data_IF_050539400109
#
_entry.id   IF_050539400109
#
_cell.length_a   1.000
_cell.length_b   1.000
_cell.length_c   1.000
_cell.angle_alpha   90.00
_cell.angle_beta   90.00
_cell.angle_gamma   90.00
#
_symmetry.space_group_name_H-M   'P 1'
#
loop_
_entity.id
_entity.type
_entity.pdbx_description
1 polymer ?
#
# COMPACT_ATOMS: atom_id res chain seq x y z
N UNK A 1 1.24 -21.28 3.32
CA UNK A 1 2.32 -20.63 4.38
C UNK A 1 2.55 -19.40 3.42
N UNK A 2 2.25 -18.36 4.55
CA UNK A 2 2.40 -17.28 3.61
C UNK A 2 3.66 -16.22 3.32
N UNK A 3 3.66 -15.50 1.80
CA UNK A 3 4.74 -14.86 1.29
C UNK A 3 4.56 -13.61 1.54
N UNK A 4 5.44 -12.56 1.50
CA UNK A 4 5.58 -11.43 1.17
C UNK A 4 6.49 -10.83 -0.15
N UNK A 5 5.79 -10.60 -1.23
CA UNK A 5 5.85 -10.22 -1.92
C UNK A 5 7.26 -8.79 -1.89
N UNK A 6 8.26 -9.12 -2.37
CA UNK A 6 8.77 -7.59 -2.38
C UNK A 6 8.04 -6.31 -2.98
N UNK A 7 8.78 -5.44 -2.81
CA UNK A 7 8.52 -4.01 -3.61
C UNK A 7 8.68 -4.67 -4.77
N UNK A 8 8.26 -4.00 -6.42
CA UNK A 8 8.92 -3.90 -7.42
C UNK A 8 10.42 -3.59 -7.76
N UNK A 9 10.57 -2.67 -7.05
CA UNK A 9 11.47 -1.98 -7.42
C UNK A 9 12.90 -2.88 -6.60
N UNK A 10 12.69 -3.91 -5.84
CA UNK A 10 13.80 -4.74 -5.18
C UNK A 10 13.93 -5.69 -6.42
N UNK A 11 12.77 -6.45 -7.17
CA UNK A 11 12.66 -7.81 -7.90
C UNK A 11 13.66 -7.85 -9.00
N UNK A 12 14.58 -6.59 -9.08
CA UNK A 12 15.29 -6.70 -10.21
C UNK A 12 17.30 -6.74 -9.66
N UNK A 13 16.91 -7.11 -8.23
CA UNK A 13 18.21 -7.31 -7.64
C UNK A 13 18.74 -8.57 -7.26
N UNK A 14 19.87 -9.07 -7.74
CA UNK A 14 20.39 -10.52 -8.28
C UNK A 14 20.95 -10.93 -6.74
N UNK A 15 20.95 -10.00 -5.71
CA UNK A 15 21.07 -10.68 -4.33
C UNK A 15 20.05 -10.48 -3.57
N UNK A 16 18.84 -10.30 -4.12
CA UNK A 16 17.90 -10.36 -3.09
C UNK A 16 16.81 -11.17 -3.49
N UNK A 17 15.98 -11.99 -2.65
CA UNK A 17 15.22 -12.79 -2.85
C UNK A 17 14.14 -12.27 -3.21
N UNK A 18 13.05 -12.93 -4.33
CA UNK A 18 11.93 -12.45 -4.84
C UNK A 18 10.81 -12.31 -4.27
N UNK A 19 11.19 -12.98 -2.78
CA UNK A 19 9.89 -13.08 -1.96
C UNK A 19 10.34 -13.50 -0.79
N UNK A 20 9.86 -12.86 0.74
CA UNK A 20 10.21 -13.63 1.70
C UNK A 20 9.60 -15.06 2.40
N UNK A 21 10.31 -15.84 2.38
CA UNK A 21 10.02 -17.18 2.84
C UNK A 21 10.37 -18.12 3.46
N UNK A 22 9.69 -18.98 3.81
CA UNK A 22 8.39 -18.88 4.69
C UNK A 22 8.29 -17.57 6.25
N UNK A 23 7.28 -17.33 5.49
CA UNK A 23 6.65 -16.32 6.86
C UNK A 23 5.52 -16.64 7.87
N UNK A 24 6.21 -17.13 9.24
CA UNK A 24 4.98 -17.88 10.41
C UNK A 24 4.37 -16.78 10.73
N UNK A 25 2.97 -16.59 11.15
CA UNK A 25 1.91 -15.84 11.60
C UNK A 25 1.65 -16.84 13.08
N UNK A 26 1.64 -16.29 13.70
CA UNK A 26 0.74 -16.95 14.89
C UNK A 26 -0.51 -17.19 14.94
N UNK A 27 -1.38 -16.45 14.63
CA UNK A 27 -3.04 -16.96 14.53
C UNK A 27 -3.29 -17.84 13.49
N UNK A 28 -2.28 -18.28 12.37
CA UNK A 28 -3.08 -18.90 11.54
C UNK A 28 -2.13 -20.32 11.16
N UNK A 29 -1.46 -20.63 12.06
CA UNK A 29 -0.71 -21.48 11.46
C UNK A 29 -0.18 -23.07 12.72
N UNK A 30 -0.88 -22.67 14.01
CA UNK A 30 -0.78 -22.79 14.68
C UNK A 30 -1.97 -24.03 14.94
N UNK A 31 -1.65 -25.34 15.33
CA UNK A 31 -2.67 -27.27 15.90
C UNK A 31 -3.07 -26.20 17.22
N UNK A 32 -4.27 -26.88 17.77
CA UNK A 32 -4.87 -27.02 19.06
C UNK A 32 -4.10 -27.99 19.30
N UNK A 33 -3.91 -27.88 20.68
CA UNK A 33 -3.12 -28.83 21.72
C UNK A 33 -1.52 -28.72 21.65
N UNK A 34 -0.71 -28.63 21.11
CA UNK A 34 0.60 -28.29 20.89
C UNK A 34 1.58 -27.08 21.23
N UNK A 35 0.29 -25.64 21.37
CA UNK A 35 1.32 -24.24 21.32
C UNK A 35 2.38 -23.90 21.48
N UNK A 36 2.88 -24.13 22.71
CA UNK A 36 3.89 -23.71 23.73
C UNK A 36 5.29 -24.50 22.48
N UNK A 37 5.46 -25.60 21.95
CA UNK A 37 6.73 -26.24 21.56
C UNK A 37 6.37 -26.13 19.91
N UNK A 38 5.44 -25.59 19.10
CA UNK A 38 5.34 -25.40 17.86
C UNK A 38 5.87 -24.18 17.83
N UNK A 39 5.45 -23.20 18.52
CA UNK A 39 5.91 -21.70 18.51
C UNK A 39 7.16 -21.76 19.31
N UNK A 40 7.53 -22.34 19.66
CA UNK A 40 8.97 -22.60 19.89
C UNK A 40 10.13 -23.08 18.99
N UNK A 41 9.66 -24.12 18.17
CA UNK A 41 10.46 -24.37 17.11
C UNK A 41 9.95 -23.35 15.62
N UNK A 42 8.95 -22.63 15.77
CA UNK A 42 9.01 -21.24 14.37
C UNK A 42 9.96 -20.59 14.48
N UNK A 43 10.41 -20.30 15.90
CA UNK A 43 11.16 -19.74 16.76
C UNK A 43 12.59 -19.70 16.72
N UNK A 44 12.87 -20.89 16.71
CA UNK A 44 13.80 -21.47 16.50
C UNK A 44 14.61 -21.41 15.10
N UNK A 45 13.58 -21.48 14.04
CA UNK A 45 13.85 -21.49 12.57
C UNK A 45 13.50 -20.40 11.89
N UNK A 46 13.09 -19.52 12.91
CA UNK A 46 13.07 -17.94 12.11
C UNK A 46 14.50 -17.35 12.27
N UNK A 47 14.95 -16.70 11.00
CA UNK A 47 15.90 -15.77 11.01
C UNK A 47 15.65 -14.40 12.04
N UNK A 48 14.79 -13.66 11.29
CA UNK A 48 14.12 -12.52 12.32
C UNK A 48 12.70 -12.72 12.89
N UNK A 49 12.25 -11.76 13.77
CA UNK A 49 11.50 -11.92 14.80
C UNK A 49 10.60 -10.37 14.59
N UNK A 50 9.88 -10.22 13.61
CA UNK A 50 8.72 -8.98 13.95
C UNK A 50 7.91 -8.82 14.54
N UNK A 51 8.24 -7.48 15.54
CA UNK A 51 7.20 -7.67 16.34
C UNK A 51 6.21 -6.28 16.30
N UNK A 52 4.87 -6.75 16.62
CA UNK A 52 3.71 -5.82 16.32
C UNK A 52 3.33 -4.77 17.51
N UNK A 53 4.18 -3.65 17.79
CA UNK A 53 4.23 -3.03 19.25
C UNK A 53 3.04 -1.96 18.88
N UNK A 54 2.63 -2.33 20.05
CA UNK A 54 1.04 -1.33 21.01
C UNK A 54 0.92 -1.69 21.80
N UNK A 55 0.23 -0.71 22.56
CA UNK A 55 0.19 -0.69 24.12
C UNK A 55 -0.75 -2.07 24.33
N UNK A 56 -1.29 -2.52 23.81
CA UNK A 56 -1.48 -3.91 23.40
C UNK A 56 -1.01 -5.02 23.93
N UNK A 57 -0.07 -4.83 23.06
CA UNK A 57 0.77 -5.89 22.64
C UNK A 57 1.84 -6.11 23.96
N UNK A 58 2.28 -4.65 24.22
CA UNK A 58 3.49 -4.58 25.72
C UNK A 58 3.49 -5.10 26.73
N UNK A 59 1.50 -5.38 26.79
CA UNK A 59 0.53 -5.99 27.89
C UNK A 59 0.95 -7.22 28.11
N UNK A 60 1.24 -7.84 26.78
CA UNK A 60 0.74 -9.42 26.27
C UNK A 60 1.88 -10.04 26.85
N UNK A 61 1.94 -11.13 27.93
CA UNK A 61 2.44 -12.43 28.20
C UNK A 61 3.32 -13.33 27.00
N UNK A 62 2.27 -13.16 26.41
CA UNK A 62 2.54 -14.48 24.93
C UNK A 62 3.98 -13.70 24.67
N UNK A 63 3.69 -12.22 23.92
CA UNK A 63 4.70 -11.67 23.27
C UNK A 63 5.62 -11.68 23.84
N UNK A 64 5.61 -11.00 25.58
CA UNK A 64 6.95 -10.87 25.93
C UNK A 64 7.64 -12.44 26.11
N UNK A 65 7.30 -13.88 26.22
CA UNK A 65 7.60 -14.64 26.44
C UNK A 65 8.57 -14.99 25.22
N UNK A 66 7.69 -14.82 23.71
CA UNK A 66 8.36 -14.97 22.10
C UNK A 66 9.30 -14.39 22.06
N UNK A 67 10.06 -13.32 22.83
CA UNK A 67 10.83 -11.99 22.86
C UNK A 67 12.08 -12.57 23.71
N UNK A 68 11.81 -13.46 24.59
CA UNK A 68 12.37 -13.73 25.75
C UNK A 68 13.37 -14.62 24.88
N UNK A 69 12.39 -15.56 24.73
CA UNK A 69 13.03 -16.92 24.01
C UNK A 69 13.74 -16.54 22.74
N UNK A 70 13.69 -15.47 22.21
CA UNK A 70 14.38 -15.51 20.71
C UNK A 70 15.82 -14.27 21.38
N UNK A 71 15.46 -13.68 22.57
CA UNK A 71 16.92 -13.11 23.29
C UNK A 71 17.73 -13.90 23.75
N UNK A 72 17.26 -14.98 24.62
CA UNK A 72 18.07 -15.89 25.03
C UNK A 72 18.57 -17.32 24.07
N UNK A 73 18.09 -17.09 22.87
CA UNK A 73 18.52 -17.79 21.66
C UNK A 73 20.09 -16.70 21.01
N UNK A 74 19.97 -15.86 21.86
CA UNK A 74 21.45 -14.80 21.22
C UNK A 74 20.74 -13.80 19.83
N UNK A 75 19.81 -13.82 19.54
CA UNK A 75 19.35 -12.95 18.49
C UNK A 75 18.62 -11.82 18.50
N UNK A 76 19.09 -10.72 19.86
CA UNK A 76 18.51 -9.72 19.66
C UNK A 76 18.68 -8.85 18.53
N UNK A 77 19.54 -8.85 17.82
CA UNK A 77 19.84 -7.88 16.70
C UNK A 77 18.80 -8.14 15.38
N UNK A 78 18.68 -9.73 15.91
CA UNK A 78 17.27 -9.89 14.52
C UNK A 78 15.90 -10.08 14.90
N UNK A 79 15.88 -8.90 15.76
CA UNK A 79 14.21 -8.90 16.64
C UNK A 79 14.00 -6.84 15.88
N UNK A 80 12.93 -6.99 15.25
CA UNK A 80 12.16 -5.65 14.34
C UNK A 80 11.25 -5.16 14.73
N UNK A 81 10.93 -3.90 16.01
CA UNK A 81 9.66 -3.63 16.36
C UNK A 81 9.06 -3.03 15.03
N UNK A 82 7.71 -3.04 14.62
CA UNK A 82 7.17 -2.69 14.08
C UNK A 82 5.98 -2.14 15.09
N UNK A 83 5.95 -0.39 15.01
CA UNK A 83 4.88 0.10 15.78
C UNK A 83 3.88 1.18 15.05
N UNK A 84 3.26 0.23 15.68
CA UNK A 84 1.58 0.91 14.88
C UNK A 84 0.70 1.76 15.73
N UNK A 85 0.79 1.30 17.43
CA UNK A 85 0.18 2.57 17.77
C UNK A 85 1.02 2.26 19.20
N UNK A 86 0.97 3.95 19.89
CA UNK A 86 1.91 4.25 20.97
C UNK A 86 2.97 4.77 20.77
N UNK A 87 3.92 4.94 22.03
CA UNK A 87 5.41 5.65 22.09
C UNK A 87 6.12 4.29 22.58
N UNK A 88 7.13 4.75 22.38
CA UNK A 88 8.27 3.51 22.43
C UNK A 88 8.65 4.64 24.21
N UNK A 89 9.16 3.34 24.95
CA UNK A 89 9.54 3.97 26.30
C UNK A 89 8.69 5.43 26.85
N UNK A 90 7.18 4.92 26.25
CA UNK A 90 6.68 6.29 27.05
C UNK A 90 6.62 6.17 28.30
N UNK A 91 6.52 7.26 29.55
CA UNK A 91 6.33 7.44 30.41
C UNK A 91 4.36 6.94 31.29
N UNK A 92 3.77 7.22 30.54
CA UNK A 92 2.52 6.62 30.89
C UNK A 92 1.86 4.97 29.91
N UNK A 93 2.01 4.49 31.28
CA UNK A 93 1.86 2.69 30.63
C UNK A 93 0.78 2.58 30.09
N UNK A 94 -0.33 3.76 29.27
CA UNK A 94 -1.15 3.55 28.48
C UNK A 94 -0.86 3.43 27.10
N UNK A 95 0.33 4.54 26.96
CA UNK A 95 1.13 5.05 25.78
C UNK A 95 1.99 4.43 25.73
N UNK A 96 2.90 3.22 26.31
CA UNK A 96 3.76 2.49 26.12
C UNK A 96 3.61 1.17 24.83
N UNK A 97 3.99 0.91 24.10
CA UNK A 97 4.48 0.43 22.89
C UNK A 97 5.36 -1.11 22.91
N UNK A 98 6.34 -0.82 23.79
CA UNK A 98 7.40 -1.81 23.58
C UNK A 98 6.98 -3.14 25.03
N UNK A 99 7.22 -4.27 24.70
CA UNK A 99 7.10 -5.21 25.73
C UNK A 99 8.11 -4.93 26.51
N UNK A 100 8.13 -5.33 27.88
CA UNK A 100 8.88 -5.25 29.06
C UNK A 100 10.48 -5.88 28.44
N UNK A 101 10.42 -7.19 27.21
CA UNK A 101 11.19 -7.73 27.01
C UNK A 101 12.18 -7.13 26.18
N UNK A 102 11.36 -5.75 25.78
CA UNK A 102 12.56 -5.34 24.76
C UNK A 102 12.58 -3.35 25.44
N UNK A 103 12.18 -3.91 26.57
CA UNK A 103 12.59 -2.31 27.63
C UNK A 103 13.69 -2.46 28.36
N UNK A 104 13.85 -3.82 28.96
CA UNK A 104 15.00 -4.25 29.90
C UNK A 104 15.90 -4.52 28.88
N UNK A 105 16.50 -4.60 27.41
CA UNK A 105 17.75 -4.82 27.07
C UNK A 105 18.74 -3.76 27.57
N UNK A 106 19.83 -4.07 27.36
CA UNK A 106 20.62 -3.38 27.77
C UNK A 106 21.19 -2.03 26.58
N UNK A 107 21.30 -0.88 26.80
CA UNK A 107 21.57 0.09 26.41
C UNK A 107 22.31 0.08 24.99
N UNK A 108 22.76 -0.71 24.80
CA UNK A 108 24.44 -1.02 23.78
C UNK A 108 23.05 -1.88 22.81
N UNK A 109 22.03 -2.60 23.08
CA UNK A 109 21.52 -3.23 22.22
C UNK A 109 19.92 -2.39 21.54
N UNK A 110 20.23 -0.87 21.84
CA UNK A 110 19.31 -0.16 21.61
C UNK A 110 18.49 -0.32 20.20
N UNK A 111 17.10 -1.23 20.35
CA UNK A 111 16.33 -1.59 18.89
C UNK A 111 15.40 -0.30 18.34
N UNK A 112 15.99 -0.19 17.41
CA UNK A 112 14.84 0.72 16.21
C UNK A 112 13.91 0.29 15.62
N UNK A 113 12.55 0.81 16.59
CA UNK A 113 11.30 0.66 15.60
C UNK A 113 11.39 0.96 14.11
N UNK A 114 10.37 0.62 13.97
CA UNK A 114 9.57 0.90 12.23
C UNK A 114 8.10 1.47 12.75
N UNK A 115 7.88 2.87 13.19
CA UNK A 115 6.70 3.66 13.44
C UNK A 115 6.25 4.06 12.48
N UNK A 116 4.96 3.63 11.73
CA UNK A 116 3.70 3.98 11.23
C UNK A 116 3.38 5.10 11.20
N UNK A 117 3.51 5.61 12.17
CA UNK A 117 2.79 7.26 13.21
C UNK A 117 4.02 7.81 12.39
N UNK A 118 5.11 7.93 12.02
CA UNK A 118 5.93 9.02 12.08
C UNK A 118 6.67 8.74 10.60
N UNK A 119 6.69 8.03 10.20
CA UNK A 119 6.75 7.70 8.90
C UNK A 119 5.94 7.28 7.43
N UNK A 120 4.68 6.53 7.59
CA UNK A 120 3.75 6.07 7.24
C UNK A 120 3.97 4.32 6.85
N UNK A 121 3.06 3.96 6.77
CA UNK A 121 2.95 2.19 6.64
C UNK A 121 3.98 2.15 5.79
N UNK A 122 3.65 2.30 4.10
CA UNK A 122 4.99 1.86 3.40
C UNK A 122 6.12 2.39 3.59
N UNK A 123 6.71 3.64 4.68
CA UNK A 123 8.31 3.51 4.41
C UNK A 123 8.34 2.84 5.61
N UNK A 124 7.53 2.48 6.95
CA UNK A 124 7.67 1.37 7.73
C UNK A 124 8.14 -0.19 7.32
N UNK A 125 6.97 -0.33 6.39
CA UNK A 125 7.47 -1.64 5.36
C UNK A 125 9.01 -1.79 4.61
N UNK A 126 9.24 -1.04 4.30
CA UNK A 126 10.77 -0.66 3.61
C UNK A 126 11.52 -0.49 4.33
N UNK A 127 11.53 -0.03 5.80
CA UNK A 127 12.69 -0.02 6.68
C UNK A 127 12.69 -1.27 6.82
N UNK A 128 11.94 -2.15 7.62
CA UNK A 128 11.87 -3.58 8.19
C UNK A 128 12.65 -4.62 7.16
N UNK A 129 11.98 -4.24 5.41
CA UNK A 129 12.95 -5.42 4.69
C UNK A 129 14.18 -4.47 4.28
N UNK A 130 14.50 -2.96 4.77
CA UNK A 130 15.69 -2.78 4.41
C UNK A 130 16.90 -3.49 5.73
N UNK A 131 16.43 -3.48 6.63
CA UNK A 131 16.74 -4.22 7.92
C UNK A 131 17.18 -5.73 7.76
N UNK A 132 16.15 -6.49 7.37
CA UNK A 132 16.32 -7.90 7.23
C UNK A 132 17.66 -8.00 5.70
N UNK A 133 17.70 -6.96 5.27
CA UNK A 133 18.35 -7.35 4.38
C UNK A 133 20.01 -6.72 4.25
N UNK A 134 19.90 -5.89 5.51
CA UNK A 134 20.92 -4.95 5.83
C UNK A 134 21.82 -3.95 4.66
N UNK A 135 20.58 -3.69 3.83
CA UNK A 135 20.29 -2.13 2.67
C UNK A 135 20.06 -1.15 3.78
N UNK A 136 20.44 -0.13 2.85
CA UNK A 136 20.25 1.20 3.12
C UNK A 136 18.94 1.78 2.99
N UNK A 137 18.11 1.97 3.94
CA UNK A 137 17.02 2.54 4.18
C UNK A 137 16.50 3.83 2.80
N UNK A 138 17.53 4.71 2.55
CA UNK A 138 17.22 5.90 1.93
C UNK A 138 17.22 5.72 0.55
N UNK A 139 18.34 4.77 -0.01
CA UNK A 139 18.38 3.75 -0.99
C UNK A 139 17.32 3.40 -1.88
N UNK A 140 16.78 2.41 -1.00
CA UNK A 140 15.51 1.60 -0.74
C UNK A 140 14.15 2.62 -1.29
N UNK A 141 13.84 3.77 -0.25
CA UNK A 141 13.12 4.51 0.33
C UNK A 141 12.87 5.72 -1.39
N UNK A 142 14.07 6.33 -1.90
CA UNK A 142 14.17 7.07 -2.84
C UNK A 142 13.77 6.36 -4.47
N UNK A 143 13.66 5.16 -4.34
CA UNK A 143 13.37 4.20 -5.52
C UNK A 143 12.15 3.94 -5.44
N UNK A 144 11.38 4.00 -3.91
CA UNK A 144 10.49 3.00 -4.07
C UNK A 144 9.19 4.42 -4.33
N UNK A 145 9.75 5.70 -3.90
CA UNK A 145 9.12 7.15 -4.41
C UNK A 145 8.75 7.67 -5.94
N UNK A 146 10.35 6.82 -5.99
CA UNK A 146 10.49 7.40 -7.32
C UNK A 146 9.56 6.40 -8.49
N UNK A 147 9.26 5.44 -8.47
CA UNK A 147 8.66 4.49 -8.90
C UNK A 147 7.14 4.18 -8.61
N UNK A 148 6.43 4.88 -7.35
CA UNK A 148 5.31 5.20 -7.21
C UNK A 148 5.02 6.56 -7.77
N UNK A 149 5.81 7.68 -7.82
CA UNK A 149 5.44 9.15 -8.61
C UNK A 149 5.40 8.56 -10.30
N UNK A 150 6.11 7.72 -11.15
CA UNK A 150 6.02 7.10 -12.07
C UNK A 150 5.06 6.59 -12.16
N UNK A 151 4.83 6.00 -11.25
CA UNK A 151 2.85 4.83 -11.86
C UNK A 151 1.97 5.99 -11.97
N UNK A 152 1.79 6.88 -10.89
CA UNK A 152 0.85 7.94 -10.84
C UNK A 152 0.95 9.26 -11.64
N UNK A 153 2.09 9.28 -12.48
CA UNK A 153 2.04 9.95 -13.71
C UNK A 153 1.39 9.37 -14.62
N UNK A 154 2.15 8.08 -15.15
CA UNK A 154 1.16 7.01 -16.16
C UNK A 154 -0.41 7.05 -15.89
N UNK A 155 -0.55 6.72 -14.64
CA UNK A 155 -2.38 6.26 -14.77
C UNK A 155 -3.14 7.79 -14.88
N UNK A 156 -2.88 8.72 -14.19
CA UNK A 156 -2.97 10.23 -14.64
C UNK A 156 -3.14 10.61 -16.30
N UNK A 157 -2.31 10.40 -16.66
CA UNK A 157 -1.79 10.20 -18.56
C UNK A 157 -2.85 9.78 -18.69
N UNK A 158 -3.16 8.96 -18.78
CA UNK A 158 -4.29 7.58 -19.33
C UNK A 158 -5.52 7.99 -18.80
N UNK A 159 -6.12 8.08 -17.62
CA UNK A 159 -7.07 9.13 -17.62
C UNK A 159 -7.23 10.71 -17.88
N UNK A 160 -6.69 11.02 -18.23
CA UNK A 160 -6.33 12.71 -19.60
C UNK A 160 -6.24 12.14 -20.83
N UNK A 161 -6.02 11.41 -21.29
CA UNK A 161 -5.95 10.74 -22.57
C UNK A 161 -7.22 10.11 -22.98
N UNK A 162 -7.74 9.52 -22.20
CA UNK A 162 -9.62 9.21 -22.53
C UNK A 162 -10.46 9.99 -22.25
N UNK A 163 -10.44 11.23 -21.66
CA UNK A 163 -11.21 12.07 -21.11
C UNK A 163 -10.72 13.05 -22.31
N UNK A 164 -9.77 13.48 -22.86
CA UNK A 164 -9.67 13.96 -24.06
C UNK A 164 -10.22 13.12 -25.59
N UNK A 165 -9.85 11.99 -25.63
CA UNK A 165 -10.86 11.02 -26.66
C UNK A 165 -12.45 11.16 -26.56
N UNK A 166 -12.99 11.01 -25.42
CA UNK A 166 -14.34 11.22 -24.90
C UNK A 166 -14.70 12.22 -25.44
N UNK A 167 -14.07 13.54 -25.11
CA UNK A 167 -14.53 15.30 -25.18
C UNK A 167 -14.43 15.37 -27.30
N UNK A 168 -13.70 14.87 -27.21
CA UNK A 168 -13.29 14.55 -29.05
C UNK A 168 -14.38 14.19 -29.35
N UNK A 169 -14.90 12.78 -29.30
CA UNK A 169 -16.58 12.10 -29.62
C UNK A 169 -17.23 12.93 -29.67
N UNK A 170 -17.96 13.74 -28.06
CA UNK A 170 -18.85 14.50 -27.99
C UNK A 170 -19.13 16.02 -28.84
N UNK A 171 -17.71 15.87 -28.74
CA UNK A 171 -18.17 17.43 -29.77
C UNK A 171 -18.31 16.96 -30.82
N UNK A 172 -17.96 15.71 -31.60
CA UNK A 172 -18.08 15.08 -33.04
C UNK A 172 -19.60 14.69 -33.14
N UNK A 173 -20.14 14.15 -32.29
CA UNK A 173 -21.47 14.49 -32.11
C UNK A 173 -22.50 15.29 -31.77
N UNK A 174 -21.48 16.56 -31.44
CA UNK A 174 -22.42 17.60 -31.40
C UNK A 174 -22.34 18.45 -32.52
N UNK A 175 -21.57 18.43 -33.37
CA UNK A 175 -21.36 18.89 -34.69
C UNK A 175 -22.10 17.91 -35.79
N UNK A 176 -22.38 17.00 -35.56
CA UNK A 176 -23.18 15.91 -36.69
C UNK A 176 -24.54 16.69 -36.18
N UNK A 177 -24.84 16.81 -34.90
CA UNK A 177 -26.46 17.22 -34.96
C UNK A 177 -26.86 18.40 -35.19
N UNK A 178 -25.58 19.38 -35.17
CA UNK A 178 -26.28 20.67 -36.01
C UNK A 178 -26.30 20.62 -37.67
N UNK A 179 -25.69 20.08 -37.85
CA UNK A 179 -25.64 19.86 -39.54
C UNK A 179 -27.15 18.82 -40.01
N UNK A 180 -27.36 17.89 -38.91
CA UNK A 180 -28.70 17.62 -39.23
C UNK A 180 -29.89 18.87 -38.66
N UNK A 181 -29.99 19.20 -37.92
CA UNK A 181 -30.92 20.19 -37.72
C UNK A 181 -31.51 21.38 -38.91
N UNK A 182 -29.68 21.83 -39.37
CA UNK A 182 -29.84 22.83 -40.32
C UNK A 182 -30.08 22.18 -41.47
N UNK A 183 -30.15 20.62 -42.01
CA UNK A 183 -30.52 20.17 -43.20
C UNK A 183 -32.56 20.23 -43.12
N UNK A 184 -33.06 19.52 -41.67
CA UNK A 184 -34.04 20.08 -41.01
C UNK A 184 -34.61 21.27 -41.36
N UNK A 185 -34.05 22.47 -41.05
CA UNK A 185 -34.64 23.94 -41.16
C UNK A 185 -34.95 24.05 -42.30
N UNK A 186 -33.84 23.85 -43.41
CA UNK A 186 -33.66 24.56 -44.73
C UNK A 186 -35.34 23.35 -45.54
N UNK A 187 -35.31 22.11 -45.43
CA UNK A 187 -36.20 21.83 -46.13
C UNK A 187 -37.72 22.13 -45.39
N UNK A 188 -38.00 22.46 -44.19
CA UNK A 188 -39.12 23.23 -43.87
C UNK A 188 -39.33 24.42 -44.49
N UNK A 189 -38.51 25.17 -44.81
CA UNK A 189 -38.03 26.79 -45.54
C UNK A 189 -38.84 26.75 -46.67
N UNK A 190 -38.14 25.59 -47.45
CA UNK A 190 -38.82 25.40 -48.69
C UNK A 190 -39.99 24.50 -48.41
N UNK A 191 -40.73 24.07 -48.38
CA UNK A 191 -41.69 23.54 -47.93
C UNK A 191 -42.94 24.54 -47.45
N UNK A 192 -42.76 25.38 -46.55
CA UNK A 192 -43.59 26.70 -46.57
C UNK A 192 -43.48 27.60 -47.77
N UNK A 193 -42.15 27.96 -48.18
CA UNK A 193 -42.13 28.81 -49.22
C UNK A 193 -42.94 28.14 -50.33
N UNK A 194 -42.97 26.74 -50.80
CA UNK A 194 -44.10 26.09 -51.99
C UNK A 194 -45.60 26.34 -51.63
N UNK A 195 -45.50 26.24 -50.25
CA UNK A 195 -47.36 26.14 -49.89
C UNK A 195 -47.54 27.52 -49.96
N UNK A 196 -46.75 29.06 -49.57
CA UNK A 196 -47.36 30.23 -49.64
C UNK A 196 -47.46 30.72 -51.28
N UNK A 197 -46.30 30.31 -52.48
CA UNK A 197 -46.66 30.50 -53.24
C UNK A 197 -48.22 29.64 -54.02
N UNK A 198 -48.19 28.33 -53.85
CA UNK A 198 -49.62 27.75 -53.77
C UNK A 198 -50.55 28.82 -53.64
N UNK A 199 -50.67 28.87 -52.98
CA UNK A 199 -52.23 30.13 -51.82
C UNK A 199 -52.24 31.61 -53.21
N UNK A 200 -50.78 31.79 -53.37
CA UNK A 200 -51.07 33.29 -54.26
C UNK A 200 -51.56 33.00 -55.89
N UNK A 201 -51.66 32.14 -55.90
CA UNK A 201 -51.87 30.77 -57.65
C UNK A 201 -53.70 31.08 -57.27
N UNK A 202 -53.87 30.61 -56.54
CA UNK A 202 -55.56 30.76 -56.07
C UNK A 202 -56.03 31.72 -55.93
N UNK A 203 -55.72 32.97 -55.90
CA UNK A 203 -55.94 34.40 -55.48
C UNK A 203 -56.35 35.22 -56.99
N UNK A 204 -55.75 34.38 -57.65
CA UNK A 204 -55.60 35.14 -59.12
C UNK A 204 -56.56 34.59 -60.15
#
# INVERSE_FOLDING_TARGET
>A
RDHYKLPVNLNGRADLPKEIRPVFKDTSELNPGNLPQQLHSALEQSRYLIVICSPRSAKSEWVNRELETFVEMGRTDKIIPFIIEGKPFSKSPEEECFPEAIRNLPAEQEILGANINEMGRDAAAVKVVSRMFGLKFDELWNRYEREQKRRRRFIVAGISALAVLAFGVAAWIWHQNLEIKAKVLDDWKFEMKKYQDGIDIQKL
#
